data_IF_830296789601
#
_entry.id   IF_830296789601
#
_cell.length_a   1.000
_cell.length_b   1.000
_cell.length_c   1.000
_cell.angle_alpha   90.00
_cell.angle_beta   90.00
_cell.angle_gamma   90.00
#
_symmetry.space_group_name_H-M   'P 1'
#
loop_
_entity.id
_entity.type
_entity.pdbx_description
1 polymer ?
#
# COMPACT_ATOMS: atom_id res chain seq x y z
N UNK A 1 6.55 -6.51 -4.46
CA UNK A 1 5.68 -6.86 -3.57
C UNK A 1 4.49 -5.90 -3.00
N UNK A 2 3.34 -6.07 -2.11
CA UNK A 2 1.97 -5.01 -2.36
C UNK A 2 1.19 -4.82 -3.04
N UNK A 3 1.19 -5.88 -3.78
CA UNK A 3 -0.58 -6.24 -4.75
C UNK A 3 -1.54 -6.52 -4.28
N UNK A 4 -1.44 -7.79 -3.37
CA UNK A 4 -2.55 -7.74 -2.74
C UNK A 4 -3.21 -7.10 -1.21
N UNK A 5 -4.50 -7.08 -1.14
CA UNK A 5 -4.85 -6.11 0.52
C UNK A 5 -5.16 -7.17 0.90
N UNK A 6 -4.34 -7.12 2.56
CA UNK A 6 -4.43 -7.32 3.42
C UNK A 6 -5.45 -7.65 4.32
N UNK A 7 -6.56 -7.57 3.72
CA UNK A 7 -7.74 -7.37 4.28
C UNK A 7 -8.74 -8.70 4.63
N UNK A 8 -9.94 -8.56 5.56
CA UNK A 8 -10.52 -10.08 6.40
C UNK A 8 -11.12 -10.43 4.76
N UNK A 9 -10.72 -11.43 3.73
CA UNK A 9 -11.93 -11.44 2.82
C UNK A 9 -12.89 -12.41 3.44
N UNK A 10 -14.18 -12.34 3.25
CA UNK A 10 -15.08 -12.95 2.96
C UNK A 10 -15.52 -13.48 1.82
N UNK A 11 -15.88 -15.00 1.14
CA UNK A 11 -15.98 -15.73 0.65
C UNK A 11 -17.48 -16.38 0.53
N UNK A 12 -17.42 -16.99 -0.46
CA UNK A 12 -18.95 -17.58 -0.64
C UNK A 12 -18.18 -19.57 -0.82
N UNK A 13 -18.94 -20.50 -0.19
CA UNK A 13 -18.78 -21.92 -0.20
C UNK A 13 -18.73 -21.87 -1.91
N UNK A 14 -17.50 -22.62 -2.44
CA UNK A 14 -17.40 -23.11 -3.37
C UNK A 14 -16.97 -21.71 -4.91
N UNK A 15 -16.35 -20.68 -3.95
CA UNK A 15 -15.77 -19.43 -4.47
C UNK A 15 -14.30 -20.43 -5.26
N UNK A 16 -13.45 -20.11 -6.29
CA UNK A 16 -12.19 -20.69 -6.79
C UNK A 16 -11.21 -19.87 -6.13
N UNK A 17 -9.88 -20.31 -5.63
CA UNK A 17 -8.56 -19.27 -5.84
C UNK A 17 -8.79 -18.14 -6.65
N UNK A 18 -8.58 -18.43 -7.82
CA UNK A 18 -8.13 -17.17 -8.66
C UNK A 18 -9.62 -15.95 -8.22
N UNK A 19 -10.73 -16.17 -8.11
CA UNK A 19 -11.53 -15.58 -7.83
C UNK A 19 -10.87 -14.99 -6.82
N UNK A 20 -10.93 -15.09 -5.71
CA UNK A 20 -10.30 -14.96 -4.22
C UNK A 20 -9.24 -14.12 -4.47
N UNK A 21 -8.15 -14.09 -4.94
CA UNK A 21 -7.22 -13.13 -5.87
C UNK A 21 -7.43 -12.32 -6.18
N UNK A 22 -8.20 -12.23 -7.43
CA UNK A 22 -8.62 -11.30 -8.20
C UNK A 22 -9.29 -10.54 -7.76
N UNK A 23 -10.74 -10.67 -6.80
CA UNK A 23 -10.75 -9.79 -5.72
C UNK A 23 -9.89 -8.65 -4.79
N UNK A 24 -8.45 -9.56 -4.06
CA UNK A 24 -7.37 -8.87 -3.47
C UNK A 24 -6.87 -7.82 -4.45
N UNK A 25 -6.49 -8.13 -5.59
CA UNK A 25 -5.73 -7.52 -6.46
C UNK A 25 -6.70 -6.21 -6.82
N UNK A 26 -8.32 -6.49 -7.07
CA UNK A 26 -9.04 -5.11 -6.93
C UNK A 26 -9.02 -3.97 -6.12
N UNK A 27 -9.34 -4.82 -4.72
CA UNK A 27 -9.07 -3.76 -3.63
C UNK A 27 -7.69 -3.25 -3.56
N UNK A 28 -6.60 -4.12 -3.54
CA UNK A 28 -5.47 -3.05 -3.89
C UNK A 28 -5.44 -2.05 -4.39
N UNK A 29 -5.93 -2.60 -5.92
CA UNK A 29 -5.68 -1.48 -7.09
C UNK A 29 -6.78 -0.19 -6.24
N UNK A 30 -7.82 -0.64 -5.53
CA UNK A 30 -8.46 0.36 -5.49
C UNK A 30 -8.43 1.74 -4.05
N UNK A 31 -7.40 0.39 -3.45
CA UNK A 31 -7.12 1.48 -2.05
C UNK A 31 -5.83 2.10 -2.54
N UNK A 32 -4.94 1.75 -3.24
CA UNK A 32 -3.60 2.64 -3.82
C UNK A 32 -4.33 3.97 -4.85
N UNK A 33 -5.03 3.82 -5.36
CA UNK A 33 -5.59 4.47 -6.23
C UNK A 33 -6.65 5.98 -5.81
N UNK A 34 -7.18 5.42 -4.57
CA UNK A 34 -7.38 6.60 -3.89
C UNK A 34 -6.88 7.41 -3.31
N UNK A 35 -5.68 6.35 -2.00
CA UNK A 35 -4.89 7.30 -1.07
C UNK A 35 -3.83 7.79 -2.33
N UNK A 36 -3.41 7.46 -3.59
CA UNK A 36 -2.39 8.45 -4.32
C UNK A 36 -3.34 9.44 -4.99
N UNK A 37 -4.56 9.61 -5.16
CA UNK A 37 -5.58 11.04 -5.69
C UNK A 37 -5.52 11.70 -4.28
N UNK A 38 -5.30 11.62 -3.02
CA UNK A 38 -4.97 12.24 -1.59
C UNK A 38 -4.40 12.67 -1.15
N UNK A 39 -2.92 12.13 -2.16
CA UNK A 39 -1.15 12.39 -1.41
C UNK A 39 -1.01 13.85 -1.53
N UNK A 40 -0.15 14.18 -1.11
CA UNK A 40 0.70 15.47 -0.62
C UNK A 40 1.19 16.09 -2.10
N UNK A 41 0.76 17.24 -2.61
CA UNK A 41 1.20 17.45 -4.07
C UNK A 41 2.78 17.93 -4.05
N UNK A 42 3.38 17.84 -3.04
CA UNK A 42 5.42 18.00 -2.64
C UNK A 42 6.23 16.79 -2.84
N UNK A 43 5.24 15.27 -2.86
CA UNK A 43 6.08 13.93 -2.95
C UNK A 43 7.29 14.04 -3.88
N UNK A 44 8.48 13.61 -3.42
CA UNK A 44 9.40 13.12 -4.70
C UNK A 44 9.25 11.89 -4.60
N UNK A 45 8.12 11.52 -5.46
CA UNK A 45 7.70 10.36 -5.55
C UNK A 45 6.89 10.67 -7.11
N UNK A 46 7.78 9.80 -8.03
CA UNK A 46 7.38 9.52 -9.61
C UNK A 46 6.27 9.39 -10.43
N UNK A 47 5.94 7.88 -9.08
CA UNK A 47 4.83 7.09 -9.93
C UNK A 47 3.87 6.51 -8.75
N UNK A 48 3.14 5.48 -8.76
CA UNK A 48 2.26 4.95 -7.86
C UNK A 48 3.11 3.83 -7.44
N UNK A 49 3.70 3.34 -8.43
CA UNK A 49 4.96 1.88 -7.77
C UNK A 49 5.94 2.26 -7.16
N UNK A 50 6.55 3.47 -7.16
CA UNK A 50 7.03 4.12 -5.50
C UNK A 50 6.64 4.22 -4.86
N UNK A 51 5.37 5.05 -4.76
CA UNK A 51 5.05 4.91 -3.30
C UNK A 51 4.55 3.97 -2.56
N UNK A 52 3.81 2.50 -3.75
CA UNK A 52 3.43 1.39 -2.61
C UNK A 52 5.24 0.64 -2.29
N UNK A 53 6.34 0.78 -2.93
CA UNK A 53 8.05 0.32 -2.74
C UNK A 53 7.85 1.03 -1.49
N UNK A 54 7.93 2.69 -0.73
CA UNK A 54 7.61 3.17 -0.47
C UNK A 54 6.72 3.14 1.30
N UNK A 55 5.93 2.58 0.74
CA UNK A 55 4.82 2.20 1.91
C UNK A 55 5.08 0.82 2.45
N UNK A 56 5.59 -0.28 1.25
CA UNK A 56 5.94 -1.33 1.89
C UNK A 56 7.31 -2.14 2.85
N UNK A 57 8.51 -0.59 2.42
CA UNK A 57 9.80 0.15 3.49
C UNK A 57 8.82 0.30 4.77
N UNK A 58 8.10 1.21 4.55
CA UNK A 58 7.95 1.73 6.11
C UNK A 58 6.90 0.63 7.09
N UNK A 59 6.05 0.07 6.19
CA UNK A 59 5.42 -1.09 7.13
C UNK A 59 6.62 -2.09 7.73
N UNK A 60 7.54 -2.56 7.08
CA UNK A 60 8.63 -3.49 7.13
C UNK A 60 9.37 -2.87 8.43
N UNK A 61 9.68 -1.53 8.49
CA UNK A 61 10.70 -1.39 9.47
C UNK A 61 10.08 -0.25 10.31
N UNK A 62 8.78 -0.05 10.61
CA UNK A 62 8.07 0.41 11.51
C UNK A 62 7.47 -1.10 12.25
N UNK A 63 7.73 -1.26 13.79
CA UNK A 63 7.48 -1.93 14.96
C UNK A 63 5.83 -1.65 15.77
N UNK A 64 5.82 0.11 15.95
CA UNK A 64 4.47 0.64 15.97
C UNK A 64 3.58 1.64 15.47
N UNK A 65 2.63 1.61 15.21
CA UNK A 65 1.76 2.82 14.81
C UNK A 65 2.23 3.68 14.41
N UNK A 66 2.57 4.52 15.82
CA UNK A 66 3.01 5.47 15.93
C UNK A 66 4.05 6.14 15.76
N UNK A 67 5.03 5.48 15.06
CA UNK A 67 6.61 5.59 14.06
C UNK A 67 6.48 6.00 12.70
N UNK A 68 5.47 5.10 12.32
CA UNK A 68 5.28 5.22 10.78
C UNK A 68 5.38 6.80 9.98
N UNK A 69 4.69 8.01 10.35
CA UNK A 69 4.76 8.87 10.28
C UNK A 69 6.28 9.42 10.17
N UNK A 70 6.77 9.15 11.32
CA UNK A 70 8.20 9.24 11.60
C UNK A 70 9.60 8.78 10.35
N UNK A 71 9.22 7.23 10.23
CA UNK A 71 10.35 6.79 9.53
C UNK A 71 9.92 7.27 7.67
N UNK A 72 8.01 7.17 7.30
CA UNK A 72 8.00 7.64 6.33
C UNK A 72 8.92 9.15 6.25
N UNK A 73 9.11 9.90 6.78
CA UNK A 73 9.83 11.54 6.70
C UNK A 73 10.82 11.30 6.31
N UNK A 74 12.07 10.36 7.36
CA UNK A 74 13.20 9.76 7.16
C UNK A 74 13.59 9.48 5.18
N UNK A 75 12.65 8.32 5.27
CA UNK A 75 13.08 8.08 3.61
C UNK A 75 12.67 9.19 2.60
N UNK A 76 11.52 9.92 3.13
CA UNK A 76 11.28 11.05 1.65
C UNK A 76 12.13 12.05 1.81
N UNK A 77 12.83 12.39 2.88
CA UNK A 77 13.99 13.07 3.33
C UNK A 77 15.64 12.62 2.64
N UNK A 78 15.68 11.18 2.18
CA UNK A 78 16.33 10.56 1.68
C UNK A 78 16.68 10.79 0.23
N UNK A 79 15.12 10.59 -0.46
CA UNK A 79 15.07 10.74 -1.87
C UNK A 79 14.94 11.80 -2.93
N UNK A 80 14.61 13.23 -1.71
CA UNK A 80 14.59 14.55 -2.10
C UNK A 80 16.02 14.82 -2.32
#
# INVERSE_FOLDING_TARGET
>A
EGSLATDTLRFTRGATRQQMVDKLLADQKKLVDDVWQRRAPDLPLANVEEFVTLASIVEKETGKGDERSRVAAVFLNRLA
#
